data_IF_821790296092
#
_entry.id   IF_821790296092
#
_cell.length_a   1.000
_cell.length_b   1.000
_cell.length_c   1.000
_cell.angle_alpha   90.00
_cell.angle_beta   90.00
_cell.angle_gamma   90.00
#
_symmetry.space_group_name_H-M   'P 1'
#
loop_
_entity.id
_entity.type
_entity.pdbx_description
1 polymer ?
#
# COMPACT_ATOMS: atom_id res chain seq x y z
N UNK A 1 -54.36 23.29 -41.54
CA UNK A 1 -53.51 23.07 -41.81
C UNK A 1 -52.44 23.31 -40.55
N UNK A 2 -52.10 22.50 -39.78
CA UNK A 2 -51.41 22.61 -38.24
C UNK A 2 -50.06 22.25 -38.46
N UNK A 3 -48.73 22.67 -38.84
CA UNK A 3 -47.50 22.34 -38.46
C UNK A 3 -47.43 21.83 -37.22
N UNK A 4 -47.14 20.74 -37.44
CA UNK A 4 -46.21 19.98 -36.01
C UNK A 4 -44.88 19.78 -36.23
N UNK A 5 -44.16 20.64 -35.37
CA UNK A 5 -43.06 21.22 -34.80
C UNK A 5 -42.18 19.83 -34.88
N UNK A 6 -41.02 19.81 -35.47
CA UNK A 6 -39.87 19.29 -34.89
C UNK A 6 -39.46 19.00 -34.00
N UNK A 7 -39.09 18.64 -32.39
CA UNK A 7 -38.81 18.66 -31.38
C UNK A 7 -39.23 18.23 -30.04
N UNK A 8 -40.04 17.22 -30.55
CA UNK A 8 -40.43 16.39 -29.13
C UNK A 8 -39.40 15.09 -29.15
N UNK A 9 -38.60 15.35 -28.26
CA UNK A 9 -38.00 13.99 -28.19
C UNK A 9 -38.75 12.73 -27.40
N UNK A 10 -38.57 11.48 -28.04
CA UNK A 10 -39.86 10.59 -27.60
C UNK A 10 -39.75 10.66 -25.64
N UNK A 11 -40.71 10.23 -25.05
CA UNK A 11 -41.10 10.31 -24.14
C UNK A 11 -40.00 9.08 -23.61
N UNK A 12 -40.39 8.04 -24.15
CA UNK A 12 -39.30 6.59 -24.06
C UNK A 12 -37.85 7.18 -23.89
N UNK A 13 -37.27 8.28 -24.72
CA UNK A 13 -35.76 8.46 -24.97
C UNK A 13 -35.74 9.05 -23.64
N UNK A 14 -36.14 10.03 -23.33
CA UNK A 14 -36.10 10.98 -21.87
C UNK A 14 -36.33 9.93 -20.78
N UNK A 15 -36.66 9.11 -20.56
CA UNK A 15 -36.72 8.35 -19.52
C UNK A 15 -35.71 7.25 -20.10
N UNK A 16 -35.18 6.74 -20.50
CA UNK A 16 -34.15 5.82 -20.97
C UNK A 16 -32.78 6.73 -20.21
N UNK A 17 -32.53 8.19 -20.67
CA UNK A 17 -31.46 8.74 -20.70
C UNK A 17 -32.06 9.58 -18.74
N UNK A 18 -32.74 9.65 -19.27
CA UNK A 18 -32.93 9.59 -17.02
C UNK A 18 -32.44 8.82 -16.40
N UNK A 19 -32.45 7.46 -16.61
CA UNK A 19 -32.35 6.14 -15.87
C UNK A 19 -30.71 6.47 -15.81
N UNK A 20 -30.27 6.15 -17.31
CA UNK A 20 -28.89 6.22 -17.72
C UNK A 20 -28.11 6.93 -16.89
N UNK A 21 -28.71 8.70 -16.12
CA UNK A 21 -28.15 9.53 -15.32
C UNK A 21 -27.93 8.85 -14.08
N UNK A 22 -28.63 8.13 -13.28
CA UNK A 22 -29.43 7.97 -12.24
C UNK A 22 -28.64 6.40 -12.35
N UNK A 23 -28.45 5.92 -13.04
CA UNK A 23 -27.33 4.41 -13.30
C UNK A 23 -26.60 4.53 -14.15
N UNK A 24 -25.63 4.55 -14.58
CA UNK A 24 -24.77 5.14 -15.82
C UNK A 24 -24.38 3.69 -16.04
N UNK A 25 -24.25 3.83 -17.43
CA UNK A 25 -23.43 2.02 -18.05
C UNK A 25 -22.21 2.01 -16.85
N UNK A 26 -21.75 0.89 -16.90
CA UNK A 26 -20.69 0.74 -16.02
C UNK A 26 -19.39 1.22 -16.85
N UNK A 27 -18.15 1.61 -16.18
CA UNK A 27 -16.84 2.40 -16.43
C UNK A 27 -16.38 0.83 -17.44
N UNK A 28 -16.01 1.24 -18.68
CA UNK A 28 -15.47 0.32 -19.79
C UNK A 28 -14.16 -0.21 -18.21
N UNK A 29 -13.74 -1.56 -18.78
CA UNK A 29 -13.12 -2.41 -17.82
C UNK A 29 -11.28 -1.50 -17.97
N UNK A 30 -10.89 -1.32 -16.62
CA UNK A 30 -9.90 -1.36 -17.06
C UNK A 30 -8.45 -2.05 -17.77
N UNK A 31 -7.78 -1.10 -18.74
CA UNK A 31 -6.77 -2.00 -19.57
C UNK A 31 -5.45 -2.55 -18.46
N UNK A 32 -5.42 -3.58 -18.07
CA UNK A 32 -4.32 -4.28 -16.46
C UNK A 32 -3.56 -4.09 -17.09
N UNK A 33 -3.05 -3.69 -18.76
CA UNK A 33 -1.54 -3.55 -18.97
C UNK A 33 -0.96 -2.89 -19.36
N UNK A 34 -1.86 -1.47 -18.99
CA UNK A 34 -1.38 0.14 -19.65
C UNK A 34 -0.71 1.05 -18.44
N UNK A 35 -1.17 0.17 -17.16
CA UNK A 35 -1.08 1.28 -16.33
C UNK A 35 0.16 0.79 -15.21
N UNK A 36 1.06 1.51 -14.25
CA UNK A 36 2.47 0.67 -13.81
C UNK A 36 1.42 0.52 -12.20
N UNK A 37 0.62 0.85 -12.18
CA UNK A 37 -0.30 1.43 -11.00
C UNK A 37 -1.75 1.42 -10.97
N UNK A 38 -2.46 0.78 -10.18
CA UNK A 38 -4.02 0.66 -10.21
C UNK A 38 -4.54 0.69 -8.81
N UNK A 39 -6.14 1.05 -8.32
CA UNK A 39 -6.65 1.33 -7.54
C UNK A 39 -8.00 0.39 -7.14
N UNK A 40 -8.37 -0.81 -6.88
CA UNK A 40 -9.02 -1.09 -6.02
C UNK A 40 -10.38 -0.60 -5.15
N UNK A 41 -11.07 -0.52 -5.84
CA UNK A 41 -12.31 0.43 -5.03
C UNK A 41 -13.63 -0.87 -4.26
N UNK A 42 -13.66 -2.04 -4.80
CA UNK A 42 -14.45 -2.78 -4.10
C UNK A 42 -15.26 -3.57 -5.17
N UNK A 43 -15.29 -2.77 -6.41
CA UNK A 43 -16.34 -3.02 -7.71
C UNK A 43 -15.18 -2.46 -8.96
N UNK A 44 -14.61 -1.72 -8.80
CA UNK A 44 -14.01 -1.65 -9.97
C UNK A 44 -12.21 -1.63 -9.55
N UNK A 45 -12.26 -1.89 -10.79
CA UNK A 45 -9.93 -1.11 -10.43
C UNK A 45 -9.82 -0.13 -11.86
N UNK A 46 -9.42 1.21 -11.17
CA UNK A 46 -9.30 1.95 -11.58
C UNK A 46 -7.78 2.62 -11.97
N UNK A 47 -6.78 2.89 -13.02
CA UNK A 47 -5.73 3.50 -12.97
C UNK A 47 -5.30 4.48 -11.92
N UNK A 48 -4.15 4.26 -10.87
CA UNK A 48 -3.65 5.15 -10.27
C UNK A 48 -3.53 6.77 -10.96
N UNK A 49 -4.04 7.99 -10.34
CA UNK A 49 -3.71 9.21 -10.95
C UNK A 49 -2.53 9.07 -11.29
N UNK A 50 -1.66 8.67 -9.88
CA UNK A 50 -0.01 9.07 -10.20
C UNK A 50 0.40 8.25 -9.25
N UNK A 51 1.28 7.71 -9.66
CA UNK A 51 2.39 6.93 -8.85
C UNK A 51 3.88 6.95 -8.97
N UNK A 52 4.69 8.17 -8.00
CA UNK A 52 5.79 8.61 -7.99
C UNK A 52 5.77 8.22 -6.71
N UNK A 53 6.21 7.00 -6.12
CA UNK A 53 6.54 6.53 -5.22
C UNK A 53 8.21 7.26 -4.96
N UNK A 54 8.62 7.05 -3.33
CA UNK A 54 9.65 7.72 -2.88
C UNK A 54 10.97 6.83 -3.38
N UNK A 55 12.08 7.33 -3.94
CA UNK A 55 13.04 6.51 -4.85
C UNK A 55 14.07 5.61 -3.34
N UNK A 56 14.36 4.61 -3.69
CA UNK A 56 14.73 3.80 -2.42
C UNK A 56 16.03 4.06 -2.13
N UNK A 57 16.77 5.01 -2.75
CA UNK A 57 18.06 5.52 -2.43
C UNK A 57 17.84 6.63 -1.07
N UNK A 58 16.15 6.91 -0.72
CA UNK A 58 16.08 7.93 0.01
C UNK A 58 15.60 7.26 1.36
N UNK A 59 15.49 5.90 1.52
CA UNK A 59 15.42 5.02 2.27
C UNK A 59 16.25 4.51 2.93
N UNK A 60 16.31 5.23 4.45
CA UNK A 60 17.47 4.89 5.05
C UNK A 60 17.33 4.01 6.25
N UNK A 61 17.99 3.24 6.55
CA UNK A 61 17.80 2.49 7.90
C UNK A 61 17.26 1.27 7.63
N UNK A 62 16.56 0.47 6.29
CA UNK A 62 16.08 -0.38 5.87
C UNK A 62 16.53 -1.43 5.08
N UNK A 63 17.80 -1.63 4.70
CA UNK A 63 18.80 -2.32 3.60
C UNK A 63 18.45 -3.69 3.52
N UNK A 64 18.58 -4.63 4.72
CA UNK A 64 17.85 -5.64 4.88
C UNK A 64 16.36 -5.90 4.64
N UNK A 65 15.53 -5.09 4.92
CA UNK A 65 14.49 -4.83 4.38
C UNK A 65 13.69 -4.88 2.75
N UNK A 66 14.40 -3.71 2.29
CA UNK A 66 14.75 -3.22 0.92
C UNK A 66 15.41 -4.70 0.38
N UNK A 67 16.55 -5.45 0.51
CA UNK A 67 16.78 -6.32 -0.18
C UNK A 67 16.02 -7.69 -0.51
N UNK A 68 15.36 -7.58 0.45
CA UNK A 68 14.61 -8.83 0.89
C UNK A 68 13.32 -8.96 -0.41
N UNK A 69 12.71 -7.63 0.25
CA UNK A 69 11.51 -6.99 -0.57
C UNK A 69 11.64 -7.29 -1.83
N UNK A 70 13.20 -6.54 -2.82
CA UNK A 70 13.04 -6.74 -3.87
C UNK A 70 13.07 -7.57 -4.65
N UNK A 71 14.21 -8.57 -3.72
CA UNK A 71 14.38 -10.24 -4.44
C UNK A 71 13.34 -10.54 -4.62
N UNK A 72 12.07 -10.64 -3.49
CA UNK A 72 10.90 -11.50 -3.91
C UNK A 72 9.59 -10.59 -5.03
N UNK A 73 10.03 -9.32 -5.48
CA UNK A 73 9.31 -8.07 -5.95
C UNK A 73 10.10 -9.30 -7.57
N UNK A 74 11.19 -9.06 -8.11
CA UNK A 74 11.91 -9.20 -9.02
C UNK A 74 11.52 -10.71 -9.86
N UNK A 75 11.35 -11.94 -8.11
CA UNK A 75 10.65 -13.29 -8.67
C UNK A 75 9.56 -12.92 -9.55
N UNK A 76 8.80 -12.39 -8.98
CA UNK A 76 7.52 -12.28 -8.74
C UNK A 76 7.07 -11.72 -10.63
N UNK A 77 7.74 -10.84 -10.35
CA UNK A 77 7.91 -10.14 -11.69
C UNK A 77 8.14 -10.50 -12.90
N UNK A 78 9.22 -11.85 -12.25
CA UNK A 78 9.90 -12.47 -13.78
C UNK A 78 8.85 -14.14 -13.77
N UNK A 79 7.69 -13.97 -13.32
CA UNK A 79 6.65 -15.49 -13.23
C UNK A 79 7.17 -16.27 -12.45
N UNK A 80 8.27 -16.18 -11.50
CA UNK A 80 9.07 -17.08 -11.17
C UNK A 80 8.30 -17.54 -8.94
N UNK A 81 8.04 -17.94 -8.43
CA UNK A 81 7.86 -18.41 -7.04
C UNK A 81 8.12 -17.14 -5.97
N UNK A 82 7.26 -16.49 -5.65
CA UNK A 82 7.51 -15.38 -4.87
C UNK A 82 6.49 -15.75 -3.78
N UNK A 83 6.53 -14.99 -2.44
CA UNK A 83 5.83 -14.61 -1.26
C UNK A 83 4.94 -13.93 -0.92
N UNK A 84 4.36 -14.02 -0.43
CA UNK A 84 3.59 -12.72 0.27
C UNK A 84 3.92 -12.54 1.13
N UNK A 85 3.63 -11.01 1.68
CA UNK A 85 4.99 -10.05 2.06
C UNK A 85 3.71 -9.07 3.67
N UNK A 86 4.29 -9.46 4.56
CA UNK A 86 4.08 -9.13 5.63
C UNK A 86 4.80 -8.11 6.41
N UNK A 87 4.87 -6.35 6.31
CA UNK A 87 5.75 -5.45 6.84
C UNK A 87 5.18 -4.84 8.13
N UNK A 88 5.76 -5.16 9.23
CA UNK A 88 5.05 -4.86 10.13
C UNK A 88 6.22 -3.70 11.46
N UNK A 89 5.27 -2.97 12.29
CA UNK A 89 6.19 -2.50 13.10
C UNK A 89 6.18 -1.15 12.87
N UNK A 90 6.56 0.03 13.85
CA UNK A 90 6.19 1.57 14.10
C UNK A 90 6.16 2.22 12.93
N UNK A 91 5.47 3.38 13.17
CA UNK A 91 4.33 4.45 12.26
C UNK A 91 5.58 4.86 11.99
N UNK A 92 5.82 5.50 10.31
CA UNK A 92 6.16 6.56 9.79
C UNK A 92 8.13 5.74 9.29
N UNK A 93 8.04 4.28 9.37
CA UNK A 93 9.46 3.76 9.14
C UNK A 93 10.04 3.34 7.82
N UNK A 94 8.96 4.09 7.00
CA UNK A 94 9.03 3.55 5.53
C UNK A 94 7.99 2.68 4.98
N UNK A 95 7.31 1.69 5.80
CA UNK A 95 6.94 0.43 5.04
C UNK A 95 6.29 0.35 3.61
N UNK A 96 5.21 1.37 3.96
CA UNK A 96 4.47 1.69 2.96
C UNK A 96 5.19 2.14 1.09
N UNK A 97 6.35 3.22 1.78
CA UNK A 97 7.10 3.94 0.63
C UNK A 97 8.04 2.46 0.85
N UNK A 98 8.30 1.56 1.27
CA UNK A 98 9.18 0.57 0.63
C UNK A 98 8.64 -0.44 -0.18
N UNK A 99 7.49 -0.51 -0.25
CA UNK A 99 6.83 -1.34 -0.92
C UNK A 99 6.46 -0.90 -2.50
N UNK A 100 6.04 0.59 -2.24
CA UNK A 100 5.67 1.21 -3.48
C UNK A 100 6.99 1.58 -4.33
N UNK A 101 8.22 2.12 -3.41
CA UNK A 101 9.29 2.34 -4.28
C UNK A 101 9.62 1.01 -4.86
N UNK A 102 9.90 -0.11 -4.51
CA UNK A 102 10.63 -1.25 -4.69
C UNK A 102 9.62 -2.17 -6.33
N UNK A 103 8.50 -1.48 -6.13
CA UNK A 103 7.54 -2.15 -7.49
C UNK A 103 8.00 -0.86 -8.77
N UNK A 104 8.38 0.19 -7.58
CA UNK A 104 9.00 0.84 -9.06
C UNK A 104 10.28 0.67 -9.33
N UNK A 105 10.86 0.59 -9.01
CA UNK A 105 12.78 -0.11 -9.15
C UNK A 105 12.51 -0.75 -9.86
N UNK A 106 11.23 -1.89 -10.11
CA UNK A 106 11.19 -3.55 -10.29
C UNK A 106 10.94 -2.96 -12.03
N UNK A 107 9.85 -1.96 -12.43
CA UNK A 107 9.50 -1.34 -13.01
C UNK A 107 10.21 -0.49 -14.20
N UNK A 108 11.41 0.03 -13.48
CA UNK A 108 12.65 0.60 -14.17
C UNK A 108 13.29 0.04 -14.34
N UNK A 109 13.07 -1.55 -14.58
CA UNK A 109 14.12 -2.01 -15.02
C UNK A 109 13.40 -3.63 -15.85
N UNK A 110 12.31 -2.85 -16.60
CA UNK A 110 11.48 -3.19 -17.67
C UNK A 110 10.47 -4.39 -16.92
N UNK A 111 10.53 -4.79 -15.86
CA UNK A 111 9.27 -5.56 -15.24
C UNK A 111 8.13 -5.34 -15.50
N UNK A 112 7.41 -6.19 -16.14
CA UNK A 112 5.97 -5.94 -16.07
C UNK A 112 5.07 -6.50 -14.50
N UNK A 113 5.50 -6.19 -13.35
CA UNK A 113 4.68 -5.80 -12.81
C UNK A 113 3.92 -5.02 -12.29
N UNK A 114 2.51 -5.07 -11.76
CA UNK A 114 1.63 -3.88 -11.60
C UNK A 114 1.15 -3.70 -9.85
N UNK A 115 1.35 -2.54 -9.46
CA UNK A 115 0.84 -2.30 -8.28
C UNK A 115 -0.67 -2.54 -8.26
N UNK A 116 -1.49 -3.23 -7.72
CA UNK A 116 -3.02 -2.74 -6.78
C UNK A 116 -2.94 -2.58 -5.77
N UNK A 117 -2.85 -0.92 -5.45
CA UNK A 117 -3.91 -0.88 -4.18
C UNK A 117 -5.58 -0.93 -3.89
N UNK A 118 -5.67 -2.11 -3.16
CA UNK A 118 -6.68 -2.73 -2.23
C UNK A 118 -6.89 -1.63 -0.63
N UNK A 119 -8.40 -0.86 -1.07
CA UNK A 119 -8.72 -0.54 0.51
C UNK A 119 -8.97 -1.46 1.06
N UNK A 120 -8.50 -1.03 2.67
CA UNK A 120 -8.34 -2.11 3.71
C UNK A 120 -9.60 -2.84 4.23
N UNK A 121 -10.93 -0.95 4.49
CA UNK A 121 -12.47 -1.78 4.33
C UNK A 121 -13.30 -2.49 3.13
N UNK A 122 -12.72 -3.10 2.54
CA UNK A 122 -13.51 -4.05 1.47
C UNK A 122 -12.55 -5.42 1.20
N UNK A 123 -11.74 -5.69 2.36
CA UNK A 123 -11.00 -6.83 2.02
C UNK A 123 -12.17 -8.45 1.71
N UNK A 124 -13.91 -8.12 1.86
CA UNK A 124 -14.69 -9.50 1.44
C UNK A 124 -14.83 -9.03 -0.24
N UNK A 125 -14.39 -8.04 -0.45
CA UNK A 125 -14.19 -7.89 -2.33
C UNK A 125 -12.95 -8.58 -3.28
N UNK A 126 -11.99 -9.18 -2.52
CA UNK A 126 -10.61 -9.49 -3.11
C UNK A 126 -11.14 -10.48 -3.85
N UNK A 127 -11.91 -11.70 -3.79
CA UNK A 127 -12.59 -12.55 -4.26
C UNK A 127 -12.76 -12.15 -5.90
N UNK A 128 -13.36 -11.31 -6.22
CA UNK A 128 -13.94 -10.14 -7.07
C UNK A 128 -12.27 -9.71 -8.22
N UNK A 129 -11.54 -9.33 -7.13
CA UNK A 129 -9.88 -8.51 -7.86
C UNK A 129 -9.76 -9.82 -8.28
N UNK A 130 -9.48 -10.86 -7.72
CA UNK A 130 -8.76 -12.18 -8.20
C UNK A 130 -9.25 -12.68 -9.14
N UNK A 131 -10.64 -12.87 -9.50
CA UNK A 131 -11.24 -13.25 -10.54
C UNK A 131 -10.91 -12.18 -11.91
N UNK A 132 -11.08 -10.71 -11.49
CA UNK A 132 -10.59 -9.94 -12.42
C UNK A 132 -8.79 -9.96 -12.94
N UNK A 133 -7.74 -9.88 -11.76
CA UNK A 133 -6.90 -9.94 -12.46
C UNK A 133 -6.43 -11.63 -13.29
N UNK A 134 -7.25 -12.40 -13.47
CA UNK A 134 -7.11 -14.18 -13.64
C UNK A 134 -7.06 -14.01 -15.01
N UNK A 135 -7.83 -12.82 -15.70
CA UNK A 135 -7.75 -12.96 -17.15
C UNK A 135 -6.72 -11.90 -17.73
N UNK A 136 -5.84 -11.92 -17.21
CA UNK A 136 -4.39 -11.76 -17.94
C UNK A 136 -3.30 -12.79 -17.33
N UNK A 137 -2.22 -12.40 -17.72
CA UNK A 137 -1.04 -13.15 -17.21
C UNK A 137 0.30 -12.35 -16.42
N UNK A 138 -0.19 -10.99 -16.70
CA UNK A 138 0.53 -10.08 -15.56
C UNK A 138 0.33 -10.48 -14.36
N UNK A 139 2.22 -10.00 -14.01
CA UNK A 139 1.96 -10.26 -12.41
C UNK A 139 1.46 -8.97 -12.00
N UNK A 140 0.77 -9.15 -10.74
CA UNK A 140 0.25 -8.26 -9.60
C UNK A 140 0.80 -8.29 -8.10
N UNK A 141 0.99 -7.14 -7.60
CA UNK A 141 1.78 -6.68 -6.37
C UNK A 141 0.53 -5.91 -5.87
N UNK A 142 -0.38 -6.79 -4.99
CA UNK A 142 -1.66 -6.70 -4.38
C UNK A 142 -1.28 -6.00 -2.92
N UNK A 143 -1.89 -4.47 -2.77
CA UNK A 143 -1.17 -4.01 -1.65
C UNK A 143 -2.26 -3.05 -0.50
N UNK A 144 -2.19 -3.69 0.82
CA UNK A 144 -3.21 -3.76 1.75
C UNK A 144 -2.26 -2.87 2.14
N UNK A 145 -2.47 -1.34 2.54
CA UNK A 145 -1.77 -0.47 3.44
C UNK A 145 -2.70 -0.30 4.98
N UNK A 146 -1.39 -0.18 5.78
CA UNK A 146 -2.41 0.01 7.35
C UNK A 146 -3.79 -0.77 7.74
N UNK A 147 -3.49 -1.80 7.68
CA UNK A 147 -3.81 -2.78 8.25
C UNK A 147 -4.47 -3.48 9.39
N UNK A 148 -5.62 -2.92 10.14
CA UNK A 148 -5.75 -2.93 11.72
C UNK A 148 -6.09 -4.23 12.05
N UNK A 149 -5.36 -4.97 12.54
CA UNK A 149 -6.04 -6.84 13.04
C UNK A 149 -6.95 -6.19 14.19
N UNK A 150 -7.66 -5.02 14.43
CA UNK A 150 -8.02 -4.78 15.36
C UNK A 150 -10.00 -5.59 15.83
N UNK A 151 -10.30 -5.79 13.87
CA UNK A 151 -11.13 -6.64 13.95
C UNK A 151 -11.17 -7.95 13.49
N UNK A 152 -11.64 -8.82 14.36
CA UNK A 152 -11.38 -9.86 14.22
C UNK A 152 -12.42 -11.14 12.86
N UNK A 153 -13.07 -9.78 12.07
CA UNK A 153 -13.36 -10.19 10.77
C UNK A 153 -12.09 -10.11 9.79
N UNK A 154 -11.58 -9.13 9.96
CA UNK A 154 -10.43 -8.59 8.79
C UNK A 154 -9.16 -9.89 8.87
N UNK A 155 -9.30 -9.75 10.27
CA UNK A 155 -7.58 -11.12 10.46
C UNK A 155 -8.63 -12.92 9.42
N UNK A 156 -9.66 -13.01 9.92
CA UNK A 156 -10.68 -14.19 9.12
C UNK A 156 -10.17 -14.09 7.76
N UNK A 157 -10.67 -12.69 7.36
CA UNK A 157 -11.30 -12.37 5.68
C UNK A 157 -9.41 -12.63 5.20
N UNK A 158 -8.43 -12.34 5.44
CA UNK A 158 -7.16 -11.96 5.78
C UNK A 158 -6.80 -13.97 5.25
N UNK A 159 -7.06 -14.21 6.11
CA UNK A 159 -6.60 -15.86 6.97
C UNK A 159 -7.07 -16.53 5.86
N UNK A 160 -8.42 -16.59 5.16
CA UNK A 160 -9.16 -17.51 4.46
C UNK A 160 -8.31 -16.65 3.10
N UNK A 161 -8.26 -15.62 2.58
CA UNK A 161 -7.36 -15.06 1.59
C UNK A 161 -6.04 -15.92 1.20
N UNK A 162 -5.23 -15.80 2.05
CA UNK A 162 -4.20 -16.47 1.84
C UNK A 162 -4.04 -18.20 2.20
N UNK A 163 -5.14 -18.87 2.95
CA UNK A 163 -4.82 -20.15 2.75
C UNK A 163 -5.86 -21.15 1.41
N UNK A 164 -6.13 -20.24 0.71
CA UNK A 164 -6.75 -20.24 -0.54
C UNK A 164 -7.82 -20.73 -0.36
N UNK A 165 -9.40 -20.01 -0.44
CA UNK A 165 -10.05 -20.92 -0.50
C UNK A 165 -10.64 -21.92 -1.94
N UNK A 166 -11.92 -22.12 -2.48
CA UNK A 166 -12.20 -22.46 -3.74
C UNK A 166 -12.06 -21.80 -4.91
N UNK A 167 -11.84 -20.37 -4.23
CA UNK A 167 -11.78 -19.13 -5.62
C UNK A 167 -10.16 -18.86 -5.10
N UNK A 168 -8.94 -19.60 -5.47
CA UNK A 168 -7.85 -19.47 -5.77
C UNK A 168 -7.29 -18.41 -6.08
N UNK A 169 -6.71 -17.45 -5.76
CA UNK A 169 -5.66 -16.49 -6.08
C UNK A 169 -5.06 -16.95 -7.06
N UNK A 170 -4.58 -15.82 -8.51
CA UNK A 170 -3.84 -16.27 -9.52
C UNK A 170 -2.88 -16.70 -9.27
N UNK A 171 -1.79 -17.29 -9.05
CA UNK A 171 -0.46 -17.46 -8.75
C UNK A 171 0.56 -16.35 -9.57
N UNK A 172 -0.12 -15.29 -10.12
CA UNK A 172 1.07 -14.35 -10.76
C UNK A 172 0.21 -13.43 -9.67
N UNK A 173 -0.47 -13.24 -8.83
CA UNK A 173 -0.50 -12.45 -7.67
C UNK A 173 -0.13 -12.28 -6.18
N UNK A 174 0.30 -11.64 -5.40
CA UNK A 174 0.83 -11.54 -4.25
C UNK A 174 0.71 -10.34 -3.46
N UNK A 175 0.00 -11.09 -2.04
CA UNK A 175 -0.17 -10.04 -1.12
C UNK A 175 1.43 -9.06 -0.32
N UNK A 176 0.79 -8.26 -0.44
CA UNK A 176 1.69 -7.28 0.28
C UNK A 176 1.25 -6.49 1.60
N UNK A 177 1.34 -6.97 2.61
CA UNK A 177 0.51 -6.09 3.59
C UNK A 177 1.06 -5.39 4.72
N UNK A 178 0.54 -3.76 5.12
CA UNK A 178 1.41 -3.24 6.29
C UNK A 178 0.70 -3.21 7.32
N UNK A 179 1.62 -3.41 8.71
CA UNK A 179 0.71 -3.24 9.74
C UNK A 179 1.34 -2.35 10.30
N UNK A 180 0.76 -1.75 11.75
CA UNK A 180 1.63 -0.69 12.60
C UNK A 180 1.65 -1.17 14.31
N UNK A 181 1.38 -2.59 13.98
CA UNK A 181 1.12 -3.07 15.20
C UNK A 181 2.90 -3.48 15.55
N UNK A 182 3.47 -3.62 16.50
CA UNK A 182 4.69 -3.63 17.22
C UNK A 182 5.01 -4.93 17.82
N UNK A 183 4.29 -5.66 17.84
CA UNK A 183 4.27 -7.28 18.34
C UNK A 183 3.07 -7.96 17.43
N UNK A 184 3.89 -8.82 16.12
CA UNK A 184 2.95 -9.81 15.35
C UNK A 184 3.88 -11.05 16.13
N UNK A 185 5.15 -10.78 16.67
CA UNK A 185 5.61 -12.21 17.33
C UNK A 185 5.84 -11.94 19.31
N UNK A 186 5.75 -13.09 19.76
CA UNK A 186 5.46 -13.15 21.43
C UNK A 186 7.01 -12.76 22.17
N UNK A 187 7.07 -11.74 22.20
CA UNK A 187 8.06 -11.44 23.12
C UNK A 187 7.80 -10.19 23.97
N UNK A 188 6.64 -9.95 25.05
CA UNK A 188 6.38 -8.95 26.22
C UNK A 188 5.02 -9.62 26.80
N UNK A 189 5.20 -10.98 27.40
CA UNK A 189 4.12 -11.55 28.54
C UNK A 189 4.35 -10.96 29.46
N UNK A 190 5.03 -9.55 29.68
CA UNK A 190 4.56 -8.73 31.07
C UNK A 190 3.94 -7.92 30.99
N UNK A 191 3.21 -7.21 29.46
CA UNK A 191 2.43 -6.31 29.56
C UNK A 191 0.72 -7.15 29.72
N UNK A 192 1.12 -7.75 29.30
CA UNK A 192 -0.97 -8.70 29.35
C UNK A 192 -1.50 -8.72 30.74
N UNK A 193 -1.51 -7.69 31.75
CA UNK A 193 -2.11 -8.56 32.85
C UNK A 193 -3.59 -7.76 33.13
N UNK A 194 -3.99 -7.27 31.84
CA UNK A 194 -5.80 -6.54 32.14
C UNK A 194 -6.22 -6.63 31.12
N UNK A 195 -6.68 -7.50 30.47
CA UNK A 195 -7.49 -7.90 29.49
C UNK A 195 -8.12 -9.07 29.91
N UNK A 196 -9.59 -9.50 29.34
CA UNK A 196 -10.05 -10.68 29.95
C UNK A 196 -10.30 -12.17 29.40
N UNK A 197 -9.60 -11.77 27.82
CA UNK A 197 -8.69 -13.22 27.13
C UNK A 197 -7.67 -12.46 26.28
N UNK A 198 -6.57 -12.25 27.07
CA UNK A 198 -5.28 -12.13 26.12
C UNK A 198 -4.97 -12.89 25.16
N UNK A 199 -4.77 -14.29 25.53
CA UNK A 199 -4.11 -15.36 25.03
C UNK A 199 -4.42 -16.14 23.60
N UNK A 200 -6.38 -15.60 23.52
CA UNK A 200 -6.62 -16.02 22.39
C UNK A 200 -6.25 -14.97 21.43
N UNK A 201 -6.23 -13.95 21.11
CA UNK A 201 -5.67 -13.04 20.54
C UNK A 201 -4.62 -12.55 20.16
N UNK A 202 -3.54 -13.21 20.42
CA UNK A 202 -2.01 -13.27 20.60
C UNK A 202 -2.12 -14.43 19.62
N UNK A 203 -2.50 -15.76 20.05
CA UNK A 203 -2.29 -17.09 19.27
C UNK A 203 -3.03 -16.46 17.51
N UNK A 204 -4.03 -15.63 17.27
CA UNK A 204 -4.87 -15.42 16.39
C UNK A 204 -3.52 -14.54 15.19
N UNK A 205 -2.83 -13.23 15.67
CA UNK A 205 -2.18 -12.79 15.33
C UNK A 205 -1.23 -13.13 14.69
N UNK A 206 -0.37 -14.48 15.12
CA UNK A 206 0.94 -15.07 15.15
C UNK A 206 0.34 -16.10 14.02
N UNK A 207 -0.59 -16.72 14.55
CA UNK A 207 -0.86 -17.46 13.40
C UNK A 207 -1.46 -17.01 11.81
N UNK A 208 -2.03 -16.06 11.92
CA UNK A 208 -2.15 -15.01 10.52
C UNK A 208 -0.06 -14.42 10.22
N UNK A 209 0.41 -14.13 10.88
CA UNK A 209 2.20 -13.71 10.49
C UNK A 209 2.68 -14.53 9.87
N UNK A 210 2.60 -16.13 10.35
CA UNK A 210 2.87 -17.01 10.00
C UNK A 210 2.63 -18.11 8.14
N UNK A 211 1.64 -16.86 8.37
CA UNK A 211 1.26 -17.47 6.66
C UNK A 211 1.74 -17.15 5.89
N UNK A 212 2.28 -15.18 5.98
CA UNK A 212 2.87 -14.73 5.32
C UNK A 212 4.72 -15.66 5.15
N UNK A 213 5.22 -16.21 4.32
CA UNK A 213 6.44 -16.34 3.92
C UNK A 213 7.67 -15.61 3.61
N UNK A 214 7.12 -14.46 3.62
CA UNK A 214 8.05 -12.98 3.60
C UNK A 214 7.41 -12.47 4.91
N UNK A 215 8.05 -12.14 6.73
CA UNK A 215 7.98 -10.96 7.12
C UNK A 215 9.05 -10.24 7.40
N UNK A 216 9.17 -9.07 7.28
CA UNK A 216 9.42 -7.66 7.49
C UNK A 216 9.57 -6.82 8.46
N UNK A 217 10.10 -6.67 9.89
CA UNK A 217 10.28 -6.26 10.97
C UNK A 217 10.51 -4.62 10.66
N UNK A 218 9.98 -3.61 11.49
CA UNK A 218 10.83 -1.85 11.26
C UNK A 218 10.56 -1.85 12.48
N UNK A 219 11.54 -1.19 12.79
CA UNK A 219 11.78 -0.71 14.12
C UNK A 219 12.21 0.62 14.39
N UNK A 220 11.92 1.32 15.65
CA UNK A 220 11.95 2.86 15.70
C UNK A 220 12.87 3.50 15.32
N UNK A 221 13.26 4.40 14.72
CA UNK A 221 14.32 5.04 13.65
C UNK A 221 15.29 5.72 14.72
N UNK A 222 16.75 5.60 15.31
CA UNK A 222 17.58 6.06 15.98
C UNK A 222 17.98 7.59 15.50
N UNK A 223 18.62 8.28 15.97
CA UNK A 223 19.03 9.61 16.30
C UNK A 223 19.61 9.71 14.97
N UNK A 224 20.75 8.74 14.56
CA UNK A 224 21.85 8.97 13.64
C UNK A 224 21.08 8.49 12.10
N UNK A 225 20.18 7.76 12.20
CA UNK A 225 19.10 7.10 11.29
C UNK A 225 18.30 8.32 10.61
N UNK A 226 17.88 9.27 11.65
CA UNK A 226 17.00 10.19 11.73
C UNK A 226 17.45 11.33 10.38
N UNK A 227 18.87 11.92 11.06
CA UNK A 227 20.06 12.68 10.35
C UNK A 227 19.94 12.18 9.43
N UNK A 228 20.21 11.01 8.81
CA UNK A 228 20.40 10.31 7.72
C UNK A 228 19.60 10.45 6.51
N UNK A 229 18.46 10.64 6.88
CA UNK A 229 17.01 10.27 6.51
C UNK A 229 16.63 11.92 6.11
N UNK A 230 16.66 12.60 6.48
CA UNK A 230 17.12 14.06 6.73
C UNK A 230 17.67 14.62 5.48
N UNK A 231 19.35 14.55 5.49
CA UNK A 231 20.31 14.17 4.76
C UNK A 231 19.70 13.98 3.02
N UNK A 232 19.34 12.74 3.20
CA UNK A 232 19.05 12.14 1.95
C UNK A 232 18.02 13.41 1.12
N UNK A 233 17.11 13.31 1.63
CA UNK A 233 16.14 14.49 1.57
C UNK A 233 16.61 15.66 1.08
N UNK A 234 17.30 16.43 2.11
CA UNK A 234 17.70 17.80 1.74
C UNK A 234 18.57 17.66 0.65
N UNK A 235 19.44 16.98 0.50
CA UNK A 235 20.79 16.19 -0.44
C UNK A 235 19.43 16.47 -2.42
N UNK A 236 18.86 15.45 -2.23
CA UNK A 236 17.91 15.70 -3.70
C UNK A 236 17.35 16.53 -4.13
N UNK A 237 17.06 17.71 -2.62
CA UNK A 237 16.17 18.76 -2.93
C UNK A 237 17.30 19.91 -3.17
N UNK A 238 18.74 19.93 -3.10
CA UNK A 238 19.86 20.91 -2.94
C UNK A 238 19.40 22.03 -2.01
N UNK A 239 18.98 21.53 -0.78
CA UNK A 239 18.46 21.92 0.21
C UNK A 239 19.79 21.79 1.15
N UNK A 240 19.95 23.37 2.14
CA UNK A 240 20.94 23.13 3.28
C UNK A 240 20.37 22.91 4.35
N UNK A 241 21.00 22.18 5.56
CA UNK A 241 20.11 21.84 6.86
C UNK A 241 21.62 21.64 7.96
N UNK A 242 21.06 22.32 8.78
CA UNK A 242 21.56 22.06 10.06
C UNK A 242 21.06 20.57 10.86
N UNK A 243 22.41 19.59 11.60
CA UNK A 243 21.51 18.53 11.97
C UNK A 243 20.91 18.71 13.41
N UNK A 244 21.58 20.03 13.97
CA UNK A 244 21.07 20.35 15.30
C UNK A 244 19.41 20.52 15.56
N UNK A 245 19.23 21.82 14.23
CA UNK A 245 17.85 22.21 14.02
C UNK A 245 16.77 20.78 13.53
N UNK A 246 17.42 20.08 12.78
CA UNK A 246 16.71 18.75 12.24
C UNK A 246 16.15 17.98 13.64
N UNK A 247 17.21 17.60 14.61
CA UNK A 247 17.22 17.31 15.79
C UNK A 247 16.10 17.50 17.10
N UNK A 248 16.03 18.80 16.79
CA UNK A 248 15.79 19.90 17.65
C UNK A 248 14.03 19.29 17.08
N UNK A 249 13.51 19.50 15.88
CA UNK A 249 11.99 19.64 15.03
C UNK A 249 12.14 18.20 15.10
N UNK A 250 12.65 17.26 15.36
CA UNK A 250 11.71 15.65 15.76
C UNK A 250 11.57 15.93 17.41
N UNK A 251 12.41 16.04 18.46
CA UNK A 251 12.25 15.94 19.66
C UNK A 251 10.80 16.94 20.40
N UNK A 252 11.20 18.14 19.44
CA UNK A 252 9.26 18.68 19.53
C UNK A 252 8.14 17.88 19.06
N UNK A 253 8.17 17.11 18.28
CA UNK A 253 7.29 15.89 17.52
C UNK A 253 6.76 14.67 18.61
N UNK A 254 7.73 14.51 19.32
CA UNK A 254 7.98 13.58 20.13
C UNK A 254 8.11 12.35 19.50
N UNK A 255 8.69 12.01 18.38
CA UNK A 255 9.01 10.73 17.40
C UNK A 255 10.29 11.44 16.21
N UNK A 256 10.91 10.15 15.85
CA UNK A 256 12.02 10.21 14.77
C UNK A 256 11.26 9.15 13.85
N UNK A 257 11.04 9.20 12.74
CA UNK A 257 10.77 8.73 11.54
C UNK A 257 10.79 9.61 9.94
N UNK A 258 10.95 8.69 9.65
CA UNK A 258 11.07 8.98 7.85
C UNK A 258 10.05 10.47 7.23
N UNK A 259 8.70 10.56 8.07
CA UNK A 259 7.39 10.94 8.06
C UNK A 259 8.02 12.17 8.24
N UNK A 260 8.09 12.51 9.80
CA UNK A 260 8.90 13.82 10.40
C UNK A 260 10.12 14.43 10.21
N UNK A 261 11.00 13.36 9.19
CA UNK A 261 12.39 13.95 8.51
C UNK A 261 11.51 14.51 7.36
N UNK A 262 10.57 13.82 6.32
CA UNK A 262 9.65 14.58 5.05
C UNK A 262 8.91 16.12 5.64
N UNK A 263 8.53 16.09 6.89
CA UNK A 263 7.84 17.09 6.97
C UNK A 263 8.97 18.40 7.39
N UNK A 264 10.07 18.33 8.30
CA UNK A 264 11.17 18.74 8.33
C UNK A 264 11.86 19.65 6.67
N UNK A 265 12.04 18.74 6.29
CA UNK A 265 12.41 19.18 5.11
C UNK A 265 11.35 19.46 4.25
N UNK A 266 9.94 19.93 4.15
CA UNK A 266 8.76 20.56 3.44
C UNK A 266 9.57 22.10 4.20
N UNK A 267 9.40 21.89 5.18
CA UNK A 267 9.02 23.15 6.58
C UNK A 267 10.83 23.89 5.80
N UNK A 268 11.59 23.35 5.93
CA UNK A 268 13.58 23.72 5.21
C UNK A 268 13.25 24.71 4.16
N UNK A 269 12.47 23.88 3.33
CA UNK A 269 12.51 24.09 2.08
C UNK A 269 11.40 25.27 1.75
N UNK A 270 10.41 25.70 2.50
CA UNK A 270 9.52 26.49 2.76
C UNK A 270 10.47 28.07 3.10
N UNK A 271 11.02 27.72 4.27
CA UNK A 271 12.14 28.67 4.49
C UNK A 271 13.53 29.28 3.93
N UNK A 272 13.69 28.54 3.30
CA UNK A 272 14.71 28.80 1.94
C UNK A 272 14.28 29.01 0.51
N UNK A 273 12.87 29.40 0.22
CA UNK A 273 12.09 30.07 -0.90
C UNK A 273 11.93 28.91 -1.77
N UNK A 274 12.39 27.47 -1.78
CA UNK A 274 12.31 26.55 -2.11
C UNK A 274 11.00 25.73 -2.84
N UNK A 275 10.46 25.43 -3.75
CA UNK A 275 9.37 24.22 -3.97
C UNK A 275 10.34 22.65 -3.95
N UNK A 276 9.33 22.00 -3.63
CA UNK A 276 9.50 20.47 -3.65
C UNK A 276 9.24 19.58 -4.62
#
# INVERSE_FOLDING_TARGET
MLRYSAGMTDPLIRIAEALERLSPPPAPPADLEAHPAYVWRGREIVPARDFTPTPLALLQGVDKQRTALLANLERLSAGHAAQDALLWGARGTGKSALVKGAIAAVQAQGGRLALVEAVTTHLETLPDLFALLATTDRPFAIFLDDLGFDAAADARALRSLLEGGAEARPAHCRLFVTSNRRHLLPRDIDAQSSAINPRDSIDDDLALADRFGLSLGFHVVDQDTYVAIVRGYAEAHGLQFDPADAIQWATRRGSRSGRVAWQYVVELAGRQGKRL
#
